data_IF_843639521435
#
_entry.id   IF_843639521435
#
_cell.length_a   1.000
_cell.length_b   1.000
_cell.length_c   1.000
_cell.angle_alpha   90.00
_cell.angle_beta   90.00
_cell.angle_gamma   90.00
#
_symmetry.space_group_name_H-M   'P 1'
#
loop_
_entity.id
_entity.type
_entity.pdbx_description
1 polymer ?
#
# COMPACT_ATOMS: atom_id res chain seq x y z
N UNK A 1 3.38 20.29 -17.88
CA UNK A 1 3.01 19.17 -17.36
C UNK A 1 1.88 18.88 -17.00
N UNK A 2 1.54 16.94 -17.44
CA UNK A 2 0.48 16.36 -17.39
C UNK A 2 0.23 16.04 -16.02
N UNK A 3 -1.81 15.84 -15.78
CA UNK A 3 -1.71 15.64 -14.08
C UNK A 3 -1.37 13.52 -14.00
N UNK A 4 -0.90 13.00 -15.03
CA UNK A 4 -0.14 12.14 -14.78
C UNK A 4 1.52 11.92 -14.66
N UNK A 5 2.22 12.97 -15.35
CA UNK A 5 3.29 13.38 -14.95
C UNK A 5 3.50 13.83 -13.52
N UNK A 6 2.41 14.90 -12.80
CA UNK A 6 2.86 15.44 -11.72
C UNK A 6 2.58 14.23 -10.69
N UNK A 7 1.68 13.38 -10.98
CA UNK A 7 1.47 12.06 -9.85
C UNK A 7 2.57 11.62 -9.75
N UNK A 8 2.94 10.99 -10.73
CA UNK A 8 4.40 10.15 -10.96
C UNK A 8 5.34 10.68 -10.06
N UNK A 9 6.05 11.93 -10.60
CA UNK A 9 6.64 12.62 -9.64
C UNK A 9 6.56 12.95 -8.21
N UNK A 10 5.52 13.33 -7.51
CA UNK A 10 5.38 12.88 -6.26
C UNK A 10 5.36 11.67 -5.87
N UNK A 11 4.96 10.48 -6.13
CA UNK A 11 4.94 8.87 -5.62
C UNK A 11 6.21 8.66 -5.46
N UNK A 12 7.64 9.45 -6.59
CA UNK A 12 8.81 9.19 -6.53
C UNK A 12 9.40 9.92 -5.53
N UNK A 13 8.50 10.84 -4.76
CA UNK A 13 9.40 12.07 -4.08
C UNK A 13 9.11 11.37 -2.33
N UNK A 14 8.03 10.32 -2.22
CA UNK A 14 7.45 9.72 -1.53
C UNK A 14 8.09 8.66 -1.04
N UNK A 15 8.51 7.96 -1.82
CA UNK A 15 9.04 6.91 -2.19
C UNK A 15 10.95 7.20 -2.03
N UNK A 16 11.36 8.19 -2.27
CA UNK A 16 12.80 8.63 -1.33
C UNK A 16 12.79 8.91 -0.05
N UNK A 17 11.61 9.36 0.25
CA UNK A 17 11.41 9.69 1.75
C UNK A 17 11.49 8.30 2.70
N UNK A 18 10.95 7.60 1.98
CA UNK A 18 11.08 6.12 2.85
C UNK A 18 12.59 6.00 2.29
N UNK A 19 13.12 5.75 1.42
CA UNK A 19 13.99 5.55 1.36
C UNK A 19 14.86 6.03 2.39
N UNK A 20 15.15 7.53 2.55
CA UNK A 20 15.55 8.04 3.49
C UNK A 20 15.48 7.96 4.82
N UNK A 21 14.43 7.72 5.36
CA UNK A 21 14.05 7.25 6.79
C UNK A 21 14.82 6.03 7.00
N UNK A 22 14.72 4.81 6.03
CA UNK A 22 15.35 3.24 6.16
C UNK A 22 16.86 3.86 6.42
N UNK A 23 17.45 4.67 5.64
CA UNK A 23 18.68 4.85 5.53
C UNK A 23 19.11 5.71 7.15
N UNK A 24 18.26 6.39 7.38
CA UNK A 24 18.47 6.90 8.80
C UNK A 24 18.51 5.58 9.58
N UNK A 25 17.57 4.70 9.92
CA UNK A 25 17.63 3.99 11.05
C UNK A 25 18.86 2.67 10.92
N UNK A 26 19.54 2.96 9.22
CA UNK A 26 20.90 1.75 9.52
C UNK A 26 20.74 0.49 8.31
N UNK A 27 19.18 0.28 8.19
CA UNK A 27 18.76 -0.33 6.86
C UNK A 27 19.56 0.09 5.30
N UNK A 28 19.24 -0.83 4.35
CA UNK A 28 20.07 -0.98 3.24
C UNK A 28 19.05 -1.20 2.23
N UNK A 29 17.81 0.10 1.87
CA UNK A 29 16.72 -0.15 1.12
C UNK A 29 17.31 -0.27 -0.42
N UNK A 30 16.80 -1.42 -0.77
CA UNK A 30 17.02 -1.69 -2.65
C UNK A 30 16.02 -1.18 -3.20
N UNK A 31 15.81 -0.29 -4.10
CA UNK A 31 14.72 -0.53 -5.16
C UNK A 31 14.51 -1.07 -6.14
N UNK A 32 13.72 -1.33 -6.33
CA UNK A 32 13.16 -2.96 -7.15
C UNK A 32 12.41 -2.24 -8.68
N UNK A 33 12.72 -1.80 -9.50
CA UNK A 33 12.24 -1.43 -11.02
C UNK A 33 11.23 -2.06 -11.26
N UNK A 34 10.26 -2.13 -12.00
CA UNK A 34 9.37 -2.27 -12.63
C UNK A 34 8.28 -3.55 -12.15
N UNK A 35 7.91 -4.06 -12.67
CA UNK A 35 6.56 -4.77 -12.32
C UNK A 35 6.76 -6.48 -11.73
N UNK A 36 8.08 -6.74 -11.96
CA UNK A 36 8.44 -8.54 -11.53
C UNK A 36 8.15 -8.97 -10.63
N UNK A 37 8.55 -8.12 -8.95
CA UNK A 37 8.76 -8.59 -8.08
C UNK A 37 8.13 -8.64 -6.47
N UNK A 38 7.18 -7.71 -7.06
CA UNK A 38 5.54 -8.04 -5.94
C UNK A 38 5.81 -7.08 -5.48
N UNK A 39 7.67 -5.90 -5.19
CA UNK A 39 7.18 -5.50 -3.99
C UNK A 39 8.31 -4.21 -4.70
N UNK A 40 8.05 -3.03 -3.74
CA UNK A 40 9.00 -1.56 -4.32
C UNK A 40 10.10 -1.84 -4.26
N UNK A 41 10.94 -1.76 -2.91
CA UNK A 41 11.57 -1.97 -2.73
C UNK A 41 12.19 -3.27 -0.99
N UNK A 42 13.40 -3.77 -1.33
CA UNK A 42 13.68 -4.32 -0.38
C UNK A 42 15.05 -4.12 0.47
N UNK A 43 15.04 -4.77 1.62
CA UNK A 43 15.86 -4.18 2.64
C UNK A 43 16.97 -5.43 2.93
N UNK A 44 18.13 -4.97 2.23
CA UNK A 44 19.16 -6.26 2.08
C UNK A 44 19.62 -6.53 3.63
N UNK A 45 19.48 -6.13 4.58
CA UNK A 45 19.67 -6.28 5.99
C UNK A 45 18.54 -7.41 6.79
N UNK A 46 17.66 -6.92 6.42
CA UNK A 46 16.36 -7.90 7.07
C UNK A 46 15.78 -8.41 6.21
N UNK A 47 15.85 -9.08 4.93
CA UNK A 47 15.84 -9.29 3.84
C UNK A 47 14.48 -9.51 3.53
N UNK A 48 13.94 -7.95 3.83
CA UNK A 48 12.67 -8.02 3.63
C UNK A 48 11.93 -6.99 2.80
N UNK A 49 10.70 -7.50 1.73
CA UNK A 49 10.36 -6.50 0.46
C UNK A 49 8.79 -6.00 1.30
N UNK A 50 9.06 -4.27 0.57
CA UNK A 50 7.92 -3.64 1.23
C UNK A 50 6.94 -3.34 -0.04
N UNK A 51 6.31 -3.41 0.00
CA UNK A 51 5.21 -2.77 -1.09
C UNK A 51 4.46 -0.98 -0.31
N UNK A 52 4.33 -0.01 -1.40
CA UNK A 52 3.87 1.98 -0.53
C UNK A 52 2.78 1.11 -1.45
N UNK A 53 1.85 1.56 -0.96
CA UNK A 53 0.39 1.98 -1.28
C UNK A 53 -0.13 3.41 -1.02
N UNK A 54 0.05 4.27 -2.42
CA UNK A 54 0.04 5.50 -1.94
C UNK A 54 -2.07 5.89 -2.07
N UNK A 55 -2.39 6.31 -1.27
CA UNK A 55 -4.19 6.22 -1.06
C UNK A 55 -4.18 7.68 -0.39
N UNK A 56 -4.05 8.76 -1.07
CA UNK A 56 -4.32 10.05 -0.49
C UNK A 56 -5.66 10.79 -0.53
N UNK A 57 -6.41 9.74 -1.47
CA UNK A 57 -7.99 9.99 -0.81
C UNK A 57 -8.59 9.46 0.41
N UNK A 58 -7.64 8.78 1.02
CA UNK A 58 -8.64 8.26 2.01
C UNK A 58 -8.09 9.34 3.49
N UNK A 59 -7.29 10.59 2.93
CA UNK A 59 -7.42 11.74 3.87
C UNK A 59 -9.17 12.39 3.69
N UNK A 60 -9.61 12.31 2.59
CA UNK A 60 -10.71 12.81 2.43
C UNK A 60 -11.71 12.17 2.87
N UNK A 61 -12.39 10.48 2.72
CA UNK A 61 -12.91 10.06 2.50
C UNK A 61 -12.91 9.04 4.10
N UNK A 62 -11.80 9.00 4.69
CA UNK A 62 -11.44 8.17 5.74
C UNK A 62 -11.52 6.70 5.49
N UNK A 63 -10.92 6.48 4.70
CA UNK A 63 -10.81 5.23 4.22
C UNK A 63 -9.89 4.92 3.21
N UNK A 64 -9.23 3.25 3.21
CA UNK A 64 -8.37 2.60 2.56
C UNK A 64 -8.82 1.94 1.52
N UNK A 65 -7.99 1.82 0.36
CA UNK A 65 -9.20 0.66 -0.59
C UNK A 65 -7.82 -0.39 -0.47
N UNK A 66 -8.39 -1.48 -0.23
CA UNK A 66 -7.76 -2.74 -0.16
C UNK A 66 -7.77 -3.36 -1.32
N UNK A 67 -7.41 -4.27 -2.51
CA UNK A 67 -7.86 -4.54 -3.37
C UNK A 67 -7.08 -6.10 -3.30
N UNK A 68 -8.03 -7.12 -3.67
CA UNK A 68 -7.99 -8.63 -3.07
C UNK A 68 -8.77 -9.04 -4.58
N UNK A 69 -9.03 -8.74 -5.93
CA UNK A 69 -9.37 -9.24 -6.71
C UNK A 69 -9.57 -8.59 -7.87
N UNK A 70 -8.93 -8.76 -9.27
CA UNK A 70 -8.86 -7.80 -10.26
C UNK A 70 -9.53 -9.08 -11.72
N UNK A 71 -10.07 -8.57 -12.19
CA UNK A 71 -10.44 -9.54 -13.60
C UNK A 71 -10.91 -11.48 -12.95
N UNK A 72 -11.58 -11.56 -12.24
CA UNK A 72 -11.86 -12.39 -11.59
C UNK A 72 -10.63 -13.67 -10.86
N UNK A 73 -9.19 -12.53 -10.95
CA UNK A 73 -8.20 -13.55 -10.52
C UNK A 73 -7.58 -13.36 -9.15
N UNK A 74 -6.71 -13.63 -8.17
CA UNK A 74 -6.41 -13.10 -6.62
C UNK A 74 -5.51 -12.00 -7.48
N UNK A 75 -5.72 -10.68 -6.41
CA UNK A 75 -4.55 -9.59 -6.92
C UNK A 75 -4.55 -8.59 -5.52
N UNK A 76 -3.68 -8.03 -5.62
CA UNK A 76 -3.50 -7.23 -4.13
C UNK A 76 -2.89 -7.85 -3.07
N UNK A 77 -3.85 -8.00 -1.72
CA UNK A 77 -3.60 -8.81 -0.90
C UNK A 77 -3.51 -9.70 -1.20
N UNK A 78 -4.43 -10.74 -1.92
CA UNK A 78 -4.42 -12.03 -1.94
C UNK A 78 -3.29 -12.39 -2.88
N UNK A 79 -2.52 -12.11 -3.57
CA UNK A 79 -1.53 -12.33 -4.26
C UNK A 79 -0.08 -11.68 -3.82
N UNK A 80 -0.05 -10.67 -3.22
CA UNK A 80 1.31 -10.16 -2.86
C UNK A 80 2.24 -10.94 -1.97
N UNK A 81 3.05 -10.71 -2.20
CA UNK A 81 4.50 -11.32 -1.97
C UNK A 81 4.99 -10.41 -1.12
N UNK A 82 5.34 -9.61 -0.82
CA UNK A 82 6.08 -8.62 -0.13
C UNK A 82 5.51 -8.95 1.42
N UNK A 83 6.73 -8.36 2.43
CA UNK A 83 6.33 -8.94 3.82
C UNK A 83 6.15 -7.99 4.60
N UNK A 84 5.82 -6.50 4.17
CA UNK A 84 5.15 -5.36 4.97
C UNK A 84 4.88 -4.52 3.68
N UNK A 85 3.21 -3.98 3.73
CA UNK A 85 2.75 -2.99 3.27
C UNK A 85 2.48 -1.16 4.01
N UNK A 86 3.10 -0.59 3.29
CA UNK A 86 3.35 0.68 3.80
C UNK A 86 2.06 1.75 3.16
N UNK A 87 1.03 2.03 3.88
CA UNK A 87 0.03 3.11 3.48
C UNK A 87 0.18 4.42 3.37
N UNK A 88 0.53 5.45 2.49
CA UNK A 88 0.65 6.66 2.49
C UNK A 88 -0.24 7.44 2.08
N UNK A 89 -0.44 7.79 2.73
CA UNK A 89 -2.32 8.51 3.30
C UNK A 89 -2.43 10.21 3.22
N UNK A 90 -0.76 10.31 2.82
CA UNK A 90 -0.58 11.49 2.62
C UNK A 90 0.06 12.47 4.36
N UNK A 91 -0.85 11.92 5.00
CA UNK A 91 -0.50 13.09 6.24
C UNK A 91 0.35 12.07 7.53
N UNK A 92 0.43 10.34 7.14
CA UNK A 92 0.95 9.68 7.75
C UNK A 92 1.86 8.53 6.77
N UNK A 93 2.67 7.63 7.23
CA UNK A 93 3.23 6.38 6.88
C UNK A 93 2.36 5.01 7.55
N UNK A 94 1.87 4.14 7.14
CA UNK A 94 1.24 3.16 8.12
C UNK A 94 1.42 1.74 7.72
N UNK A 95 2.51 1.37 8.77
CA UNK A 95 3.19 0.00 8.26
C UNK A 95 2.61 -0.98 9.13
N UNK A 96 1.99 -2.15 8.05
CA UNK A 96 1.22 -2.83 8.22
C UNK A 96 1.72 -4.40 7.43
N UNK A 97 1.57 -5.52 7.92
CA UNK A 97 2.24 -6.54 7.41
C UNK A 97 0.51 -7.12 6.40
N UNK A 98 0.75 -7.93 5.86
CA UNK A 98 -0.30 -8.74 4.91
C UNK A 98 -1.18 -9.61 5.79
N UNK A 99 -0.74 -10.37 6.95
CA UNK A 99 -1.12 -11.08 8.36
C UNK A 99 -2.00 -9.89 8.72
N UNK A 100 -1.45 -9.18 8.86
CA UNK A 100 -2.75 -8.18 9.97
C UNK A 100 -3.52 -7.47 8.80
N UNK A 101 -3.72 -6.85 7.93
CA UNK A 101 -4.85 -6.91 7.20
C UNK A 101 -5.49 -8.27 6.92
N UNK A 102 -5.38 -9.39 6.92
CA UNK A 102 -6.14 -10.50 6.44
C UNK A 102 -6.75 -10.46 7.71
N UNK A 103 -5.81 -10.47 9.20
CA UNK A 103 -6.55 -10.44 10.32
C UNK A 103 -7.52 -9.44 10.80
N UNK A 104 -7.36 -8.75 9.97
CA UNK A 104 -8.36 -7.14 10.48
C UNK A 104 -9.35 -7.91 9.29
N UNK A 105 -9.36 -8.14 8.10
CA UNK A 105 -10.54 -8.28 7.47
C UNK A 105 -11.87 -9.55 8.05
N UNK A 106 -10.57 -10.54 8.69
CA UNK A 106 -11.66 -12.04 8.88
C UNK A 106 -12.52 -11.24 10.11
N UNK A 107 -11.88 -10.23 11.32
CA UNK A 107 -12.47 -10.11 12.30
C UNK A 107 -13.33 -8.71 12.28
N UNK A 108 -12.82 -7.74 11.55
CA UNK A 108 -14.11 -6.59 11.19
C UNK A 108 -14.75 -6.81 10.17
N UNK A 109 -15.05 -7.32 9.30
CA UNK A 109 -15.73 -7.91 8.58
C UNK A 109 -16.57 -6.72 7.59
N UNK A 110 -15.09 -5.95 7.07
CA UNK A 110 -15.20 -4.66 5.95
C UNK A 110 -15.92 -4.51 4.79
N UNK A 111 -16.99 -3.86 4.43
CA UNK A 111 -17.54 -4.27 3.36
C UNK A 111 -16.93 -4.32 2.02
N UNK A 112 -17.55 -5.31 1.28
CA UNK A 112 -16.24 -5.05 0.09
C UNK A 112 -16.86 -4.69 -0.85
N UNK A 113 -16.62 -4.14 -2.12
CA UNK A 113 -17.11 -3.22 -2.94
C UNK A 113 -16.52 -4.07 -4.28
N UNK A 114 -17.43 -4.08 -5.62
CA UNK A 114 -16.78 -4.17 -6.69
C UNK A 114 -17.11 -2.41 -7.75
N UNK A 115 -15.92 -2.74 -8.22
CA UNK A 115 -16.07 -1.20 -8.99
C UNK A 115 -14.99 -1.35 -10.69
N UNK A 116 -15.44 -0.58 -11.39
CA UNK A 116 -14.68 -0.30 -12.53
C UNK A 116 -13.71 0.97 -12.60
N UNK A 117 -12.59 0.88 -12.73
CA UNK A 117 -12.19 1.91 -12.62
C UNK A 117 -12.00 2.58 -14.57
N UNK A 118 -11.39 4.07 -13.97
CA UNK A 118 -11.41 4.48 -15.87
C UNK A 118 -10.54 3.62 -16.37
N UNK A 119 -11.29 3.64 -17.42
CA UNK A 119 -10.50 2.66 -18.80
C UNK A 119 -10.55 1.44 -18.90
N UNK A 120 -10.83 0.73 -16.95
CA UNK A 120 -10.90 -0.58 -16.98
C UNK A 120 -12.30 -1.19 -17.73
N UNK A 121 -12.24 -2.69 -18.44
CA UNK A 121 -13.07 -3.58 -18.79
C UNK A 121 -14.01 -4.56 -18.53
N UNK A 122 -12.93 -4.99 -16.67
CA UNK A 122 -13.61 -5.41 -15.49
C UNK A 122 -13.47 -5.06 -14.79
N UNK A 123 -14.35 -5.40 -13.63
CA UNK A 123 -14.55 -5.27 -12.45
C UNK A 123 -13.23 -5.60 -11.37
N UNK A 124 -13.01 -4.57 -10.42
CA UNK A 124 -11.93 -5.08 -9.44
C UNK A 124 -13.04 -5.01 -8.05
N UNK A 125 -12.54 -5.93 -6.94
CA UNK A 125 -13.19 -5.85 -5.58
C UNK A 125 -11.70 -5.40 -4.28
N UNK A 126 -12.55 -4.76 -3.91
CA UNK A 126 -11.67 -4.06 -2.70
C UNK A 126 -12.44 -4.08 -1.38
N UNK A 127 -11.90 -3.81 -0.43
CA UNK A 127 -12.31 -3.72 0.82
C UNK A 127 -12.46 -2.38 1.29
N UNK A 128 -13.53 -2.03 1.81
CA UNK A 128 -13.24 -0.47 2.51
C UNK A 128 -12.59 -0.62 3.67
N UNK A 129 -11.72 -0.11 4.28
CA UNK A 129 -11.65 -0.39 4.98
C UNK A 129 -11.40 0.88 6.09
N UNK A 130 -12.44 1.81 7.00
CA UNK A 130 -11.41 2.86 7.84
C UNK A 130 -10.01 2.89 8.21
N UNK A 131 -9.31 4.51 8.21
CA UNK A 131 -8.25 4.01 8.27
C UNK A 131 -7.56 4.47 9.63
N UNK A 132 -8.48 4.13 10.38
CA UNK A 132 -8.58 3.99 12.36
C UNK A 132 -7.98 2.64 12.57
N UNK A 133 -8.76 1.82 11.93
CA UNK A 133 -8.98 0.38 11.93
C UNK A 133 -7.46 -0.33 11.48
N UNK A 134 -7.01 0.14 10.67
CA UNK A 134 -5.60 -0.05 9.52
C UNK A 134 -4.91 0.20 10.76
N UNK A 135 -5.00 1.21 11.37
CA UNK A 135 -3.80 1.78 12.24
C UNK A 135 -4.07 1.34 13.97
N UNK A 136 -5.40 0.65 14.19
CA UNK A 136 -5.06 -0.39 15.20
C UNK A 136 -4.48 -1.38 15.03
N UNK A 137 -4.40 -2.20 13.97
CA UNK A 137 -4.06 -3.33 13.44
C UNK A 137 -2.10 -3.24 12.72
N UNK A 138 -1.97 -1.79 13.12
CA UNK A 138 -0.30 -1.83 12.13
C UNK A 138 0.28 -2.02 13.63
N UNK A 139 1.89 -2.15 12.97
CA UNK A 139 2.78 -2.52 13.84
C UNK A 139 3.80 -0.55 14.06
N UNK A 140 3.27 -0.12 13.10
CA UNK A 140 4.02 1.34 13.36
C UNK A 140 3.33 2.56 12.13
N UNK A 141 3.32 3.73 12.84
CA UNK A 141 3.03 4.69 11.89
C UNK A 141 3.94 6.23 11.86
N UNK A 142 4.42 6.40 11.18
CA UNK A 142 4.99 7.44 10.91
C UNK A 142 4.11 8.85 10.62
N UNK A 143 3.98 9.79 11.03
CA UNK A 143 3.88 11.11 10.84
C UNK A 143 4.58 11.85 10.05
N UNK A 144 3.78 12.60 8.59
CA UNK A 144 4.82 13.77 8.44
C UNK A 144 4.55 15.17 7.90
#
# INVERSE_FOLDING_TARGET
MTEFDTSLSVGKLREAELIEFFQSKGHKPIPIPGKFSGFDFFLANTKQGYEVKQDWKAHYSGNLVVEVEMYGKRSGLMATTADWWIFDTKDEFIFITPKQLKDLIVEQNPPLRQFTGKGDTQPKKAYLIPVQRIKNYASSIIKR
#
